data_IF_246334717092
#
_entry.id   IF_246334717092
#
_cell.length_a   1.000
_cell.length_b   1.000
_cell.length_c   1.000
_cell.angle_alpha   90.00
_cell.angle_beta   90.00
_cell.angle_gamma   90.00
#
_symmetry.space_group_name_H-M   'P 1'
#
loop_
_entity.id
_entity.type
_entity.pdbx_description
1 polymer ?
#
# COMPACT_ATOMS: atom_id res chain seq x y z
N UNK A 1 -40.02 22.07 1.95
CA UNK A 1 -39.20 23.91 1.64
C UNK A 1 -37.67 23.40 1.68
N UNK A 2 -36.73 23.48 0.50
CA UNK A 2 -35.73 23.25 0.63
C UNK A 2 -35.25 24.51 1.23
N UNK A 3 -34.43 24.91 2.38
CA UNK A 3 -33.65 25.94 2.82
C UNK A 3 -32.25 25.86 2.10
N UNK A 4 -32.37 26.81 1.47
CA UNK A 4 -30.86 27.22 0.66
C UNK A 4 -29.76 26.95 2.00
N UNK A 5 -28.78 26.01 2.05
CA UNK A 5 -27.61 26.31 2.66
C UNK A 5 -27.45 27.78 3.20
N UNK A 6 -27.37 27.95 4.48
CA UNK A 6 -26.29 28.80 4.86
C UNK A 6 -25.28 29.17 4.74
N UNK A 7 -24.39 29.50 3.96
CA UNK A 7 -22.50 29.88 4.33
C UNK A 7 -22.13 30.72 5.41
N UNK A 8 -21.94 30.65 5.82
CA UNK A 8 -20.93 31.30 6.99
C UNK A 8 -19.54 31.52 6.56
N UNK A 9 -18.60 32.40 6.51
CA UNK A 9 -17.51 32.67 6.10
C UNK A 9 -16.90 31.92 6.71
N UNK A 10 -15.48 31.67 6.69
CA UNK A 10 -15.15 30.36 7.17
C UNK A 10 -14.32 31.10 8.19
N UNK A 11 -13.97 30.72 9.77
CA UNK A 11 -13.85 30.94 10.57
C UNK A 11 -14.64 32.04 11.27
N UNK A 12 -15.75 32.32 11.08
CA UNK A 12 -16.60 33.51 11.73
C UNK A 12 -16.76 32.53 13.05
N UNK A 13 -17.41 33.46 14.22
CA UNK A 13 -17.94 32.78 15.13
C UNK A 13 -19.46 31.95 14.91
N UNK A 14 -20.18 32.40 13.77
CA UNK A 14 -21.49 31.00 13.73
C UNK A 14 -20.69 30.44 12.77
N UNK A 15 -19.76 30.48 12.14
CA UNK A 15 -19.56 28.72 11.19
C UNK A 15 -18.28 28.14 12.41
N UNK A 16 -17.95 28.57 13.33
CA UNK A 16 -16.99 27.92 14.51
C UNK A 16 -17.89 27.03 15.26
N UNK A 17 -19.49 27.98 15.42
CA UNK A 17 -20.43 27.48 15.95
C UNK A 17 -21.21 25.90 15.24
N UNK A 18 -21.19 26.07 14.18
CA UNK A 18 -21.77 25.58 13.34
C UNK A 18 -21.47 24.24 12.80
N UNK A 19 -19.33 24.29 12.83
CA UNK A 19 -19.16 22.94 12.71
C UNK A 19 -19.20 22.08 14.25
N UNK A 20 -19.32 23.32 15.03
CA UNK A 20 -18.85 22.12 16.67
C UNK A 20 -20.29 21.71 16.41
N UNK A 21 -21.20 21.87 16.02
CA UNK A 21 -23.06 21.59 15.76
C UNK A 21 -22.98 20.37 15.57
N UNK A 22 -22.07 20.21 14.21
CA UNK A 22 -22.14 19.16 12.97
C UNK A 22 -21.35 18.46 13.22
N UNK A 23 -20.27 18.16 14.39
CA UNK A 23 -19.22 17.42 15.05
C UNK A 23 -19.65 16.94 15.53
N UNK A 24 -20.83 17.47 16.60
CA UNK A 24 -21.32 16.76 18.28
C UNK A 24 -22.69 15.58 17.18
N UNK A 25 -23.24 16.79 16.14
CA UNK A 25 -24.57 15.54 15.63
C UNK A 25 -23.62 14.52 14.46
N UNK A 26 -22.70 14.20 14.76
CA UNK A 26 -21.70 13.22 13.67
C UNK A 26 -22.32 12.05 14.54
N UNK A 27 -22.94 10.59 14.26
CA UNK A 27 -22.54 9.99 15.30
C UNK A 27 -21.21 9.43 15.30
N UNK A 28 -20.75 8.81 16.97
CA UNK A 28 -19.63 7.99 16.95
C UNK A 28 -19.21 7.17 16.27
N UNK A 29 -18.27 6.94 15.21
CA UNK A 29 -17.93 5.83 14.33
C UNK A 29 -18.02 5.03 15.42
N UNK A 30 -17.21 4.71 16.47
CA UNK A 30 -17.10 3.69 17.54
C UNK A 30 -18.45 4.02 18.53
N UNK A 31 -18.84 3.11 19.17
CA UNK A 31 -19.69 2.62 21.04
C UNK A 31 -18.54 2.79 21.81
N UNK A 32 -19.03 2.82 22.70
CA UNK A 32 -18.10 2.91 23.68
C UNK A 32 -17.73 1.08 24.23
N UNK A 33 -18.19 0.76 23.65
CA UNK A 33 -17.76 -1.12 23.82
C UNK A 33 -16.55 -1.22 22.85
N UNK A 34 -16.81 -0.58 21.32
CA UNK A 34 -15.53 -0.86 20.40
C UNK A 34 -14.42 0.25 21.16
N UNK A 35 -14.58 1.27 21.73
CA UNK A 35 -13.17 1.86 22.32
C UNK A 35 -12.40 1.17 23.53
N UNK A 36 -13.51 0.48 24.30
CA UNK A 36 -12.80 -0.65 25.32
C UNK A 36 -12.30 -1.48 24.80
N UNK A 37 -12.92 -2.23 23.48
CA UNK A 37 -12.08 -3.38 23.08
C UNK A 37 -11.09 -2.81 22.34
N UNK A 38 -11.02 -1.40 21.96
CA UNK A 38 -9.69 -1.48 21.06
C UNK A 38 -8.38 -1.26 22.76
N UNK A 39 -8.95 -0.38 23.10
CA UNK A 39 -8.24 -0.38 24.25
C UNK A 39 -7.41 -1.58 25.06
N UNK A 40 -8.70 -2.97 25.14
CA UNK A 40 -7.81 -3.98 25.60
C UNK A 40 -6.99 -4.65 24.75
N UNK A 41 -7.27 -4.49 23.15
CA UNK A 41 -6.52 -5.42 22.56
C UNK A 41 -5.18 -4.77 21.95
N UNK A 42 -4.92 -3.26 22.69
CA UNK A 42 -3.80 -3.02 22.62
C UNK A 42 -3.26 -2.45 21.10
N UNK A 43 -2.04 -2.04 21.12
CA UNK A 43 -1.46 -1.52 19.60
C UNK A 43 -1.52 -2.62 18.85
N UNK A 44 -2.15 -3.71 17.65
CA UNK A 44 -1.72 -4.38 17.34
C UNK A 44 -0.11 -4.06 16.20
N UNK A 45 0.37 -5.01 16.50
CA UNK A 45 2.09 -4.66 16.42
C UNK A 45 2.14 -4.62 14.84
N UNK A 46 2.10 -3.23 13.99
CA UNK A 46 2.22 -2.89 12.53
C UNK A 46 2.54 -4.41 11.83
N UNK A 47 1.58 -4.82 10.84
CA UNK A 47 2.09 -5.78 10.16
C UNK A 47 3.13 -5.00 9.00
N UNK A 48 4.42 -5.61 9.15
CA UNK A 48 5.73 -5.45 8.33
C UNK A 48 4.94 -4.97 7.11
N UNK A 49 5.14 -3.49 6.33
CA UNK A 49 5.01 -3.19 4.82
C UNK A 49 6.27 -4.36 3.78
N UNK A 50 5.27 -5.34 3.19
CA UNK A 50 5.86 -5.87 2.06
C UNK A 50 6.16 -5.86 0.64
N UNK A 51 6.74 -5.34 0.30
CA UNK A 51 6.45 -4.96 -1.13
C UNK A 51 7.27 -5.88 -2.55
N UNK A 52 6.18 -6.58 -3.36
CA UNK A 52 6.82 -7.27 -4.28
C UNK A 52 8.22 -6.72 -5.27
N UNK A 53 9.10 -7.92 -4.93
CA UNK A 53 10.43 -7.25 -6.08
C UNK A 53 10.36 -8.61 -7.03
N UNK A 54 10.51 -8.45 -8.79
CA UNK A 54 10.40 -9.44 -9.61
C UNK A 54 12.03 -9.49 -9.75
N UNK A 55 12.16 -11.09 -9.53
CA UNK A 55 13.77 -11.08 -10.14
C UNK A 55 14.05 -11.39 -11.20
N UNK A 56 14.00 -10.16 -12.07
CA UNK A 56 14.20 -9.51 -13.12
C UNK A 56 15.30 -8.16 -13.30
N UNK A 57 16.20 -8.23 -14.24
CA UNK A 57 17.26 -6.86 -14.27
C UNK A 57 18.21 -7.23 -13.54
N UNK A 58 18.52 -6.10 -12.75
CA UNK A 58 19.90 -6.61 -11.96
C UNK A 58 19.36 -7.65 -10.75
N UNK A 59 18.23 -7.79 -9.81
CA UNK A 59 17.80 -8.05 -8.74
C UNK A 59 17.16 -9.31 -9.39
N UNK A 60 18.28 -10.41 -9.73
CA UNK A 60 17.58 -11.83 -10.61
C UNK A 60 17.28 -13.05 -9.66
N UNK A 61 18.13 -12.57 -8.64
CA UNK A 61 18.20 -13.89 -7.80
C UNK A 61 18.16 -13.10 -5.78
N UNK A 62 17.43 -14.15 -5.24
CA UNK A 62 16.96 -13.90 -4.00
C UNK A 62 18.38 -13.36 -3.18
N UNK A 63 19.33 -14.08 -3.56
CA UNK A 63 21.03 -13.77 -2.83
C UNK A 63 21.42 -12.43 -3.35
N UNK A 64 21.15 -11.87 -4.34
CA UNK A 64 21.15 -10.61 -4.51
C UNK A 64 20.09 -9.40 -4.10
N UNK A 65 19.00 -9.84 -4.16
CA UNK A 65 18.18 -9.03 -2.80
C UNK A 65 18.97 -8.98 -1.83
N UNK A 66 19.19 -10.25 -0.87
CA UNK A 66 19.39 -10.12 0.09
C UNK A 66 20.63 -9.38 0.44
N UNK A 67 21.84 -8.96 -0.38
CA UNK A 67 23.02 -8.77 -0.53
C UNK A 67 22.44 -7.25 -0.13
N UNK A 68 21.75 -6.71 -1.81
CA UNK A 68 21.81 -5.76 -1.68
C UNK A 68 20.70 -4.74 -0.78
N UNK A 69 20.00 -5.00 -0.30
CA UNK A 69 18.68 -4.86 0.33
C UNK A 69 19.36 -5.20 2.22
N UNK A 70 20.35 -5.68 2.61
CA UNK A 70 21.08 -5.87 3.59
C UNK A 70 19.88 -6.68 4.84
N UNK A 71 19.07 -7.80 4.07
CA UNK A 71 18.39 -8.82 4.92
C UNK A 71 19.97 -9.54 5.25
N UNK A 72 18.76 -10.43 6.56
CA UNK A 72 19.63 -11.61 7.43
C UNK A 72 19.35 -12.51 6.52
N UNK A 73 18.81 -12.62 5.77
CA UNK A 73 18.03 -13.93 5.21
C UNK A 73 17.61 -13.77 3.72
N UNK A 74 18.10 -14.93 2.30
CA UNK A 74 17.23 -14.24 1.36
C UNK A 74 16.40 -14.90 1.63
N UNK A 75 15.05 -13.67 1.10
CA UNK A 75 13.75 -13.32 0.79
C UNK A 75 13.49 -15.08 0.08
N UNK A 76 12.18 -15.64 0.81
CA UNK A 76 11.37 -16.77 0.10
C UNK A 76 10.72 -16.35 -1.49
N UNK A 77 11.48 -16.88 -2.66
CA UNK A 77 11.21 -16.64 -3.77
C UNK A 77 9.02 -16.98 -3.77
N UNK A 78 8.48 -16.70 -4.42
CA UNK A 78 7.15 -17.25 -5.21
C UNK A 78 6.62 -16.70 -6.58
N UNK A 79 5.74 -17.16 -6.64
CA UNK A 79 5.36 -16.98 -8.63
C UNK A 79 3.77 -16.57 -8.57
N UNK A 80 3.74 -15.30 -9.41
CA UNK A 80 3.16 -14.66 -9.91
C UNK A 80 2.48 -14.78 -11.09
N UNK A 81 1.29 -14.00 -11.55
CA UNK A 81 1.24 -13.94 -13.14
C UNK A 81 1.34 -12.37 -13.47
N UNK A 82 1.94 -11.86 -14.68
CA UNK A 82 1.86 -10.74 -14.79
C UNK A 82 0.25 -10.27 -15.48
N UNK A 83 0.01 -8.78 -14.99
CA UNK A 83 -1.25 -8.05 -15.38
C UNK A 83 -0.51 -7.05 -16.43
N UNK A 84 -0.95 -7.04 -17.73
CA UNK A 84 -0.60 -5.81 -18.55
C UNK A 84 -1.58 -4.63 -18.00
N UNK A 85 -1.18 -3.43 -18.39
CA UNK A 85 -1.76 -2.49 -17.57
C UNK A 85 -2.52 -1.87 -18.76
N UNK A 86 -2.28 -2.63 -19.86
CA UNK A 86 -3.21 -2.44 -21.15
C UNK A 86 -3.05 -3.47 -21.95
N UNK A 87 -4.31 -4.26 -21.98
CA UNK A 87 -4.49 -5.29 -22.86
C UNK A 87 -5.01 -4.59 -24.20
N UNK A 88 -3.81 -4.49 -25.38
CA UNK A 88 -3.47 -4.16 -26.83
C UNK A 88 -4.21 -5.10 -27.45
N UNK A 89 -3.65 -6.34 -26.98
CA UNK A 89 -3.87 -7.32 -27.65
C UNK A 89 -4.02 -8.21 -27.19
N UNK A 90 -4.91 -9.73 -27.48
CA UNK A 90 -5.44 -10.85 -26.71
C UNK A 90 -4.15 -11.69 -26.94
N UNK A 91 -2.82 -11.95 -27.55
CA UNK A 91 -1.66 -12.26 -26.87
C UNK A 91 -0.78 -11.74 -25.96
N UNK A 92 -1.04 -10.42 -25.69
CA UNK A 92 -0.29 -10.09 -24.50
C UNK A 92 -0.33 -11.24 -23.54
N UNK A 93 0.37 -11.78 -23.18
CA UNK A 93 -0.26 -13.45 -22.26
C UNK A 93 0.11 -12.96 -20.41
N UNK A 94 -0.36 -13.35 -20.18
CA UNK A 94 0.08 -13.90 -18.85
C UNK A 94 0.93 -14.47 -18.42
N UNK A 95 2.02 -13.76 -18.12
CA UNK A 95 3.46 -14.22 -18.11
C UNK A 95 3.75 -14.67 -16.40
N UNK A 96 3.80 -16.24 -15.88
CA UNK A 96 4.24 -16.42 -14.98
C UNK A 96 5.82 -16.38 -14.40
N UNK A 97 5.76 -15.19 -13.36
CA UNK A 97 6.74 -14.37 -13.42
C UNK A 97 7.30 -14.92 -11.73
N UNK A 98 8.25 -14.85 -11.62
CA UNK A 98 8.99 -15.02 -9.83
C UNK A 98 9.09 -13.57 -9.44
N UNK A 99 9.37 -13.86 -8.08
CA UNK A 99 8.91 -12.38 -7.07
C UNK A 99 9.60 -12.86 -6.09
N UNK A 100 9.92 -12.07 -5.07
CA UNK A 100 10.03 -12.21 -3.59
C UNK A 100 9.27 -10.63 -2.91
N UNK A 101 8.80 -10.89 -1.43
CA UNK A 101 8.56 -9.86 -0.87
C UNK A 101 9.72 -9.69 0.46
N UNK A 102 9.93 -8.00 0.09
CA UNK A 102 10.76 -7.55 1.28
C UNK A 102 9.82 -6.11 1.93
N UNK A 103 10.83 -6.15 2.91
CA UNK A 103 9.96 -5.43 3.66
C UNK A 103 9.98 -3.92 3.11
N UNK A 104 9.59 -2.75 3.88
CA UNK A 104 10.19 -1.58 4.06
C UNK A 104 11.57 -0.58 3.77
N UNK A 105 12.25 -1.25 4.38
CA UNK A 105 13.38 -1.25 4.79
C UNK A 105 13.88 -1.48 3.73
N UNK A 106 14.36 -2.64 3.18
CA UNK A 106 15.05 -3.52 2.24
C UNK A 106 14.39 -2.61 0.89
N UNK A 107 13.40 -2.72 1.00
CA UNK A 107 13.08 -1.61 -0.24
C UNK A 107 13.72 -0.59 -0.42
N UNK A 108 13.26 0.22 0.49
CA UNK A 108 13.68 1.47 0.42
C UNK A 108 15.72 2.13 0.24
N UNK A 109 16.30 0.70 0.89
CA UNK A 109 17.60 0.45 0.51
C UNK A 109 17.88 0.18 -1.23
N UNK A 110 17.26 -0.50 -1.75
CA UNK A 110 17.14 -0.68 -2.83
C UNK A 110 16.73 0.42 -4.46
N UNK A 111 15.43 0.76 -3.79
CA UNK A 111 15.71 2.38 -4.49
C UNK A 111 16.41 3.33 -4.42
N UNK A 112 17.29 3.41 -3.49
CA UNK A 112 18.78 4.48 -3.25
C UNK A 112 19.34 4.60 -4.38
N UNK A 113 19.85 3.35 -4.98
CA UNK A 113 20.86 2.64 -5.49
C UNK A 113 20.21 2.34 -6.89
N UNK A 114 18.94 2.33 -7.45
CA UNK A 114 18.24 1.59 -8.94
C UNK A 114 16.99 2.78 -8.94
N UNK A 115 17.31 2.62 -10.55
CA UNK A 115 15.99 3.02 -11.06
C UNK A 115 15.36 2.00 -11.17
N UNK A 116 13.59 2.36 -11.00
CA UNK A 116 12.65 1.44 -10.96
C UNK A 116 11.59 1.29 -11.93
N UNK A 117 11.28 0.19 -12.29
CA UNK A 117 9.90 0.48 -13.26
C UNK A 117 8.93 -0.76 -12.37
N UNK A 118 7.66 0.14 -12.83
CA UNK A 118 6.75 -0.84 -12.34
C UNK A 118 5.99 -2.07 -13.25
N UNK A 119 5.64 -3.02 -12.32
CA UNK A 119 4.67 -4.09 -13.39
C UNK A 119 4.00 -4.18 -12.53
N UNK A 120 2.41 -4.69 -12.95
CA UNK A 120 0.93 -4.88 -11.89
C UNK A 120 1.67 -6.46 -12.02
N UNK A 121 1.40 -7.35 -10.83
CA UNK A 121 0.84 -8.45 -10.48
C UNK A 121 -0.34 -9.05 -9.60
N UNK A 122 -0.85 -10.05 -10.07
CA UNK A 122 -1.87 -10.92 -9.61
C UNK A 122 -1.35 -11.52 -8.67
N UNK A 123 -1.46 -11.13 -7.00
CA UNK A 123 -1.05 -12.00 -5.64
C UNK A 123 -2.29 -11.72 -4.83
N UNK A 124 -2.61 -13.17 -4.46
CA UNK A 124 -3.77 -13.28 -3.60
C UNK A 124 -4.91 -12.57 -4.46
N UNK A 125 -5.43 -12.81 -5.66
CA UNK A 125 -6.27 -12.94 -6.52
C UNK A 125 -6.49 -10.80 -6.64
N UNK A 126 -5.45 -10.39 -5.87
CA UNK A 126 -5.53 -9.15 -5.95
C UNK A 126 -4.23 -8.55 -6.83
N UNK A 127 -4.55 -7.17 -7.50
CA UNK A 127 -3.37 -6.34 -8.50
C UNK A 127 -2.46 -6.01 -7.58
N UNK A 128 -1.78 -5.95 -7.89
CA UNK A 128 -0.29 -5.27 -6.90
C UNK A 128 0.69 -5.23 -7.81
N UNK A 129 1.25 -3.35 -7.49
CA UNK A 129 2.29 -2.77 -7.72
C UNK A 129 3.48 -3.76 -7.48
N UNK A 130 4.43 -3.84 -8.32
CA UNK A 130 5.53 -4.87 -8.45
C UNK A 130 6.80 -4.55 -9.03
N UNK A 131 7.72 -4.18 -8.48
CA UNK A 131 9.05 -3.53 -8.76
C UNK A 131 10.23 -4.72 -9.98
N UNK A 132 10.19 -3.58 -10.59
CA UNK A 132 11.95 -4.47 -11.35
C UNK A 132 13.36 -2.95 -11.35
N UNK A 133 14.16 -3.67 -10.67
CA UNK A 133 15.30 -2.73 -10.44
C UNK A 133 16.73 -2.67 -11.59
N UNK A 134 16.57 -1.92 -11.68
CA UNK A 134 18.08 -1.68 -13.20
C UNK A 134 18.95 -0.08 -13.22
N UNK A 135 19.89 -0.54 -13.73
CA UNK A 135 21.15 0.56 -13.40
C UNK A 135 20.57 2.16 -13.88
#
# INVERSE_FOLDING_TARGET
MDLDPVEYPVNSAQWRREITRLKAEKPDRYKPEQWEEARRRGPQPEQPWLEPILLRGLLNSPEKIQDRAGLSEAPKVRSAQTVPDNLIHPADKLETVQYCMVDGEGYCRLRERYQVRYTTLLIDGKNRTSHIFYS
#
